data_IF_279968740415
#
_entry.id   IF_279968740415
#
_cell.length_a   1.000
_cell.length_b   1.000
_cell.length_c   1.000
_cell.angle_alpha   90.00
_cell.angle_beta   90.00
_cell.angle_gamma   90.00
#
_symmetry.space_group_name_H-M   'P 1'
#
loop_
_entity.id
_entity.type
_entity.pdbx_description
1 polymer ?
#
# COMPACT_ATOMS: atom_id res chain seq x y z
N UNK A 1 17.89 13.92 -3.85
CA UNK A 1 17.40 12.30 -3.31
C UNK A 1 17.92 12.12 -1.20
N UNK A 2 17.19 11.69 -1.08
CA UNK A 2 17.41 11.38 0.58
C UNK A 2 17.47 10.07 0.60
N UNK A 3 18.75 9.28 1.58
CA UNK A 3 18.39 8.09 1.32
C UNK A 3 17.87 7.70 2.91
N UNK A 4 16.89 7.16 2.82
CA UNK A 4 15.84 6.55 4.38
C UNK A 4 16.06 5.36 4.69
N UNK A 5 16.99 5.23 5.75
CA UNK A 5 17.38 3.48 5.85
C UNK A 5 16.63 3.09 7.00
N UNK A 6 15.29 2.84 6.45
CA UNK A 6 14.46 2.13 7.16
C UNK A 6 14.45 0.50 7.22
N UNK A 7 14.45 -0.36 8.44
CA UNK A 7 14.27 -1.69 8.63
C UNK A 7 12.85 -1.87 7.75
N UNK A 8 13.15 -3.20 6.77
CA UNK A 8 12.71 -4.02 6.31
C UNK A 8 12.81 -5.42 5.87
N UNK A 9 11.78 -6.06 6.20
CA UNK A 9 12.74 -7.68 6.50
C UNK A 9 12.88 -7.94 4.81
N UNK A 10 12.51 -7.76 3.90
CA UNK A 10 13.10 -8.04 2.63
C UNK A 10 14.36 -7.39 1.81
N UNK A 11 14.35 -5.93 2.43
CA UNK A 11 15.17 -4.75 1.62
C UNK A 11 16.32 -4.36 2.67
N UNK A 12 15.84 -4.55 4.15
CA UNK A 12 16.96 -3.78 4.57
C UNK A 12 17.01 -4.77 6.10
N UNK A 13 17.62 -5.59 6.66
CA UNK A 13 18.24 -5.68 8.28
C UNK A 13 19.21 -4.54 8.99
N UNK A 14 19.51 -4.35 7.98
CA UNK A 14 20.75 -3.66 9.16
C UNK A 14 20.52 -2.63 10.38
N UNK A 15 19.18 -1.89 10.57
CA UNK A 15 19.02 -0.49 11.09
C UNK A 15 17.92 -0.88 12.33
N UNK A 16 17.48 0.01 13.02
CA UNK A 16 16.41 -0.42 14.11
C UNK A 16 15.27 0.70 13.43
N UNK A 17 15.77 1.78 12.71
CA UNK A 17 14.76 2.69 12.53
C UNK A 17 12.84 2.32 11.87
N UNK A 18 12.08 1.84 12.56
CA UNK A 18 11.10 1.13 11.95
C UNK A 18 10.26 2.47 11.06
N UNK A 19 9.85 1.82 10.44
CA UNK A 19 8.61 2.92 8.94
C UNK A 19 7.49 3.54 9.62
N UNK A 20 7.24 2.45 10.96
CA UNK A 20 5.97 3.66 11.44
C UNK A 20 6.32 4.51 12.46
N UNK A 21 7.70 4.72 13.00
CA UNK A 21 8.37 5.75 13.43
C UNK A 21 8.86 7.06 12.66
N UNK A 22 8.92 6.94 11.24
CA UNK A 22 9.56 7.73 10.51
C UNK A 22 8.68 8.81 10.24
N UNK A 23 9.17 10.14 10.45
CA UNK A 23 8.73 11.59 9.90
C UNK A 23 9.11 11.94 8.88
N UNK A 24 8.22 12.49 7.88
CA UNK A 24 8.61 12.83 6.63
C UNK A 24 9.20 14.35 6.99
N UNK A 25 11.14 14.28 6.10
CA UNK A 25 11.14 15.16 7.04
C UNK A 25 11.12 17.03 5.88
N UNK A 26 9.50 16.87 5.63
CA UNK A 26 9.05 17.85 5.20
C UNK A 26 8.25 18.63 5.61
N UNK A 27 8.05 20.04 5.61
CA UNK A 27 6.68 20.99 6.43
C UNK A 27 5.60 20.21 5.65
N UNK A 28 4.13 21.03 6.54
CA UNK A 28 2.98 20.94 6.48
C UNK A 28 2.74 21.35 5.37
N UNK A 29 2.07 20.50 4.30
CA UNK A 29 1.39 21.50 3.21
C UNK A 29 2.51 21.89 1.99
N UNK A 30 3.00 20.93 1.81
CA UNK A 30 4.60 21.21 0.82
C UNK A 30 4.32 20.89 -0.52
N UNK A 31 3.19 19.68 -0.79
CA UNK A 31 3.08 19.29 -1.95
C UNK A 31 1.71 18.92 -2.56
N UNK A 32 1.78 19.13 -3.70
CA UNK A 32 0.72 19.36 -4.52
C UNK A 32 0.06 17.59 -4.70
N UNK A 33 1.27 16.86 -5.32
CA UNK A 33 1.50 15.45 -5.55
C UNK A 33 2.16 14.58 -4.83
N UNK A 34 2.00 13.87 -3.95
CA UNK A 34 3.08 12.67 -3.41
C UNK A 34 2.55 11.41 -4.60
N UNK A 35 4.02 10.52 -4.33
CA UNK A 35 3.58 9.31 -5.31
C UNK A 35 4.01 8.20 -4.77
N UNK A 36 3.66 6.77 -4.67
CA UNK A 36 4.46 5.75 -4.04
C UNK A 36 3.89 4.21 -4.95
N UNK A 37 4.93 4.65 -5.66
CA UNK A 37 4.64 3.37 -6.62
C UNK A 37 5.81 1.89 -6.16
N UNK A 38 4.89 0.52 -5.93
CA UNK A 38 5.11 -0.37 -5.43
C UNK A 38 5.99 -0.17 -3.76
N UNK A 39 5.15 0.80 -2.80
CA UNK A 39 5.79 0.84 -1.25
C UNK A 39 4.97 0.46 -0.36
N UNK A 40 3.69 0.19 -0.75
CA UNK A 40 2.63 -0.46 0.27
C UNK A 40 2.75 -1.44 0.20
N UNK A 41 2.93 -2.10 -0.95
CA UNK A 41 2.95 -3.57 -1.05
C UNK A 41 4.21 -4.45 -0.56
N UNK A 42 5.10 -3.64 0.34
CA UNK A 42 6.02 -4.09 1.24
C UNK A 42 5.71 -3.74 2.66
N UNK A 43 4.61 -2.83 3.01
CA UNK A 43 5.03 -2.23 4.94
C UNK A 43 3.79 -3.50 5.04
N UNK A 44 4.10 -3.45 6.21
CA UNK A 44 3.13 -3.99 7.38
C UNK A 44 1.67 -2.73 7.69
N UNK A 45 0.34 -3.20 8.20
CA UNK A 45 -0.14 -2.74 8.12
C UNK A 45 -0.62 -1.04 8.56
N UNK A 46 0.22 -1.30 10.37
CA UNK A 46 0.62 -0.13 10.84
C UNK A 46 1.83 1.06 10.35
N UNK A 47 2.63 0.46 9.48
CA UNK A 47 3.58 1.46 8.63
C UNK A 47 2.77 2.66 7.46
N UNK A 48 1.78 1.16 6.82
CA UNK A 48 0.95 2.22 6.09
C UNK A 48 0.03 3.24 6.72
N UNK A 49 -0.15 2.64 7.77
CA UNK A 49 -1.14 3.89 8.48
C UNK A 49 -0.53 5.01 8.94
N UNK A 50 0.58 4.73 9.54
CA UNK A 50 1.71 5.76 9.66
C UNK A 50 1.93 6.69 8.56
N UNK A 51 2.61 6.12 7.18
CA UNK A 51 2.58 6.77 5.91
C UNK A 51 1.19 7.33 5.11
N UNK A 52 0.32 7.32 5.84
CA UNK A 52 -1.10 7.88 5.23
C UNK A 52 -1.11 9.07 5.76
N UNK A 53 -0.51 9.25 7.33
CA UNK A 53 -0.65 9.97 8.24
C UNK A 53 0.49 11.02 7.88
N UNK A 54 1.30 10.55 7.74
CA UNK A 54 2.34 11.91 7.06
C UNK A 54 2.29 12.23 5.97
N UNK A 55 1.57 11.50 4.91
CA UNK A 55 0.82 12.29 3.45
C UNK A 55 0.06 12.85 3.41
N UNK A 56 -0.76 13.27 4.53
CA UNK A 56 -2.12 13.76 4.55
C UNK A 56 -1.06 14.90 5.12
N UNK A 57 -0.36 14.98 6.35
CA UNK A 57 0.53 16.39 6.78
C UNK A 57 1.17 16.96 5.71
N UNK A 58 1.82 16.05 4.75
CA UNK A 58 2.46 16.52 4.19
C UNK A 58 1.96 16.94 2.17
N UNK A 59 1.23 16.79 2.71
CA UNK A 59 0.26 17.42 1.14
C UNK A 59 -0.65 18.85 1.51
N UNK A 60 -0.82 19.53 0.28
CA UNK A 60 -1.61 20.57 0.98
C UNK A 60 -3.27 20.29 0.55
N UNK A 61 -4.11 20.94 1.50
CA UNK A 61 -5.31 20.66 1.45
C UNK A 61 -6.11 20.69 -0.67
N UNK A 62 -6.61 19.63 -0.69
CA UNK A 62 -7.09 18.80 -2.02
C UNK A 62 -5.52 18.69 -2.86
N UNK A 63 -4.70 18.23 -2.37
CA UNK A 63 -3.44 17.78 -2.64
C UNK A 63 -3.90 15.83 -3.24
N UNK A 64 -3.13 15.25 -3.77
CA UNK A 64 -3.80 13.94 -4.26
C UNK A 64 -2.23 12.82 -4.11
N UNK A 65 -2.44 11.74 -2.96
CA UNK A 65 -1.19 11.14 -2.99
C UNK A 65 -1.62 9.42 -4.55
N UNK A 66 -0.92 9.53 -4.94
CA UNK A 66 -1.28 8.16 -6.23
C UNK A 66 -0.36 7.04 -5.66
N UNK A 67 -0.88 5.69 -5.19
CA UNK A 67 -0.33 5.04 -4.40
C UNK A 67 -0.83 3.60 -5.44
N UNK A 68 -0.02 2.57 -4.87
CA UNK A 68 -0.28 1.29 -5.74
C UNK A 68 -0.25 0.06 -4.47
N UNK A 69 -1.12 -0.97 -4.38
CA UNK A 69 -1.22 -1.93 -3.67
C UNK A 69 -1.70 -3.17 -4.54
N UNK A 70 -1.95 -4.55 -3.26
CA UNK A 70 -2.82 -5.44 -3.70
C UNK A 70 -3.96 -5.55 -3.23
N UNK A 71 -5.07 -5.59 -3.25
CA UNK A 71 -6.40 -5.27 -3.05
C UNK A 71 -7.13 -6.86 -2.95
N UNK A 72 -7.46 -7.62 -1.74
CA UNK A 72 -8.01 -8.67 -2.06
C UNK A 72 -9.61 -7.63 -1.42
N UNK A 73 -10.50 -8.17 -2.52
CA UNK A 73 -11.98 -8.07 -2.54
C UNK A 73 -12.23 -9.20 -2.49
N UNK A 74 -13.75 -9.28 -2.15
CA UNK A 74 -14.41 -10.71 -2.31
C UNK A 74 -14.70 -11.72 -2.44
N UNK A 75 -13.85 -11.43 -3.77
CA UNK A 75 -14.10 -12.47 -5.02
C UNK A 75 -12.25 -12.61 -5.35
N UNK A 76 -11.16 -12.07 -4.63
CA UNK A 76 -9.97 -12.15 -4.90
C UNK A 76 -9.48 -13.40 -4.49
N UNK A 77 -9.54 -14.30 -3.61
CA UNK A 77 -9.28 -15.16 -2.71
C UNK A 77 -9.57 -16.62 -3.31
N UNK A 78 -10.66 -16.69 -4.64
CA UNK A 78 -11.25 -17.67 -5.35
C UNK A 78 -10.66 -17.51 -6.63
N UNK A 79 -10.51 -16.51 -6.75
CA UNK A 79 -9.67 -16.26 -8.50
C UNK A 79 -8.31 -16.67 -8.20
N UNK A 80 -7.45 -16.18 -7.35
CA UNK A 80 -6.02 -17.11 -6.87
C UNK A 80 -6.00 -17.77 -6.99
N UNK A 81 -6.79 -19.30 -6.06
CA UNK A 81 -6.86 -20.81 -5.67
C UNK A 81 -7.42 -21.09 -6.83
N UNK A 82 -8.25 -19.98 -8.16
CA UNK A 82 -7.78 -21.42 -9.14
C UNK A 82 -6.80 -20.99 -9.97
N UNK A 83 -6.37 -20.27 -10.02
CA UNK A 83 -5.27 -19.43 -11.03
C UNK A 83 -3.67 -19.95 -10.48
N UNK A 84 -3.19 -20.62 -10.36
CA UNK A 84 -1.89 -20.71 -9.51
C UNK A 84 -0.57 -19.74 -10.04
N UNK A 85 -0.98 -19.82 -11.39
CA UNK A 85 0.34 -18.52 -11.75
C UNK A 85 0.44 -17.16 -11.17
N UNK A 86 -0.81 -17.08 -11.09
CA UNK A 86 -0.83 -15.59 -9.99
C UNK A 86 0.03 -15.55 -8.95
N UNK A 87 0.06 -14.07 -8.50
CA UNK A 87 0.90 -14.27 -7.49
C UNK A 87 -0.12 -14.36 -6.16
N UNK A 88 0.43 -15.51 -5.68
CA UNK A 88 -0.71 -16.13 -4.42
C UNK A 88 -0.37 -14.97 -2.94
N UNK A 89 -1.15 -14.91 -2.55
CA UNK A 89 -1.39 -14.50 -0.89
C UNK A 89 -2.30 -15.74 -0.20
N UNK A 90 -1.11 -16.70 0.79
CA UNK A 90 -1.89 -17.59 1.19
C UNK A 90 -2.16 -17.47 2.73
N UNK A 91 -1.02 -16.66 3.29
CA UNK A 91 -1.75 -16.71 4.77
C UNK A 91 -2.17 -15.34 5.58
N UNK A 92 -3.41 -15.81 5.23
CA UNK A 92 -4.65 -14.68 5.87
C UNK A 92 -4.83 -14.05 7.50
N UNK A 93 -4.47 -12.66 7.88
CA UNK A 93 -4.83 -11.83 8.56
C UNK A 93 -6.51 -11.29 8.40
N UNK A 94 -6.08 -10.58 10.03
CA UNK A 94 -7.88 -10.01 10.26
C UNK A 94 -7.64 -9.02 8.98
N UNK A 95 -6.50 -8.08 8.80
CA UNK A 95 -6.87 -6.95 7.49
C UNK A 95 -6.35 -6.68 6.59
N UNK A 96 -5.17 -7.90 6.09
CA UNK A 96 -4.14 -7.98 5.12
C UNK A 96 -4.16 -9.43 4.83
N UNK A 97 -3.12 -10.19 3.80
CA UNK A 97 -2.88 -11.01 3.15
C UNK A 97 -1.18 -11.04 3.13
N UNK A 98 -0.66 -11.99 3.66
CA UNK A 98 0.98 -12.59 3.43
C UNK A 98 1.40 -13.09 2.11
N UNK A 99 2.22 -13.42 1.03
CA UNK A 99 2.79 -13.75 0.05
C UNK A 99 3.51 -14.94 0.75
N UNK A 100 4.19 -14.29 1.92
CA UNK A 100 5.74 -15.50 2.55
C UNK A 100 5.04 -15.06 4.02
N UNK A 101 5.17 -15.89 5.12
CA UNK A 101 5.07 -15.35 6.43
C UNK A 101 6.24 -15.84 7.20
N UNK A 102 7.48 -15.65 6.39
CA UNK A 102 8.72 -15.98 7.33
C UNK A 102 9.82 -14.67 6.61
N UNK A 103 9.30 -14.35 5.54
CA UNK A 103 9.74 -12.76 4.89
C UNK A 103 8.34 -11.92 4.79
N UNK A 104 7.82 -11.03 5.94
CA UNK A 104 6.68 -11.12 5.84
C UNK A 104 6.57 -9.88 4.90
N UNK A 105 7.73 -8.86 4.66
CA UNK A 105 7.42 -7.47 4.09
C UNK A 105 7.36 -8.00 2.28
N UNK A 106 7.92 -8.67 2.32
CA UNK A 106 7.91 -9.64 0.48
C UNK A 106 6.57 -9.01 0.03
N UNK A 107 5.46 -9.55 -0.12
CA UNK A 107 4.51 -8.63 -0.56
C UNK A 107 3.04 -8.45 0.58
N UNK A 108 2.37 -7.79 0.37
CA UNK A 108 1.63 -7.78 1.16
C UNK A 108 0.28 -7.53 0.43
N UNK A 109 -1.02 -8.09 0.76
CA UNK A 109 -2.11 -7.91 0.22
C UNK A 109 -3.36 -7.50 1.17
N UNK A 110 -4.02 -5.89 1.10
CA UNK A 110 -4.64 -5.40 2.12
C UNK A 110 -6.34 -5.63 2.08
N UNK A 111 -7.21 -6.41 2.64
CA UNK A 111 -8.56 -6.83 2.30
C UNK A 111 -8.76 -4.91 2.50
N UNK A 112 -9.85 -4.87 1.12
CA UNK A 112 -10.58 -3.66 0.52
C UNK A 112 -11.01 -2.67 2.04
N UNK A 113 -11.28 -2.73 2.81
CA UNK A 113 -11.94 -2.40 3.85
C UNK A 113 -10.88 -1.85 4.99
N UNK A 114 -9.73 -2.33 4.99
CA UNK A 114 -8.92 -2.14 5.95
C UNK A 114 -8.46 -0.31 5.47
N UNK A 115 -8.44 -0.78 3.74
CA UNK A 115 -7.67 0.71 3.24
C UNK A 115 -8.53 1.78 3.36
N UNK A 116 -9.66 1.45 3.75
CA UNK A 116 -10.74 2.78 3.55
C UNK A 116 -10.68 3.09 4.91
N UNK A 117 -10.45 2.02 6.33
CA UNK A 117 -9.86 2.36 7.42
C UNK A 117 -9.16 3.36 7.64
N UNK A 118 -7.80 2.70 7.10
CA UNK A 118 -6.67 3.16 7.33
C UNK A 118 -7.01 4.73 6.35
N UNK A 119 -7.11 5.24 5.50
CA UNK A 119 -7.65 6.36 4.62
C UNK A 119 -8.57 7.18 5.96
N UNK A 120 -9.50 6.53 6.42
CA UNK A 120 -10.29 7.38 6.56
C UNK A 120 -9.56 7.93 8.48
N UNK A 121 -8.81 7.19 9.02
CA UNK A 121 -7.78 7.70 10.17
C UNK A 121 -6.97 8.31 10.20
N UNK A 122 -5.99 8.20 8.79
CA UNK A 122 -5.68 9.63 8.04
C UNK A 122 -6.18 10.85 7.88
N UNK A 123 -7.29 10.68 7.98
CA UNK A 123 -8.42 12.07 7.13
C UNK A 123 -8.16 12.06 5.47
N UNK A 124 -8.08 11.45 5.36
CA UNK A 124 -7.66 11.42 3.44
C UNK A 124 -9.16 10.81 3.14
N UNK A 125 -9.41 10.97 1.61
CA UNK A 125 -10.78 10.35 0.93
C UNK A 125 -9.94 9.34 0.02
N UNK A 126 -10.42 8.82 -0.23
CA UNK A 126 -10.27 7.78 -1.31
C UNK A 126 -10.61 8.18 -2.74
N UNK A 127 -10.13 9.10 -3.42
CA UNK A 127 -10.98 9.78 -4.98
C UNK A 127 -11.19 8.78 -6.18
N UNK A 128 -10.47 7.64 -6.43
CA UNK A 128 -10.13 6.58 -7.04
C UNK A 128 -9.72 5.31 -6.50
N UNK A 129 -9.60 4.09 -7.20
CA UNK A 129 -9.76 2.53 -7.12
C UNK A 129 -9.61 2.14 -8.50
N UNK A 130 -8.66 1.79 -9.00
CA UNK A 130 -8.34 1.31 -9.96
C UNK A 130 -7.88 -0.32 -10.12
N UNK A 131 -8.84 -1.42 -10.27
CA UNK A 131 -8.12 -2.85 -10.17
C UNK A 131 -7.05 -2.79 -11.61
N UNK A 132 -5.75 -3.44 -10.67
CA UNK A 132 -4.73 -3.97 -11.25
C UNK A 132 -4.69 -5.17 -11.97
N UNK A 133 -4.26 -5.72 -13.25
CA UNK A 133 -4.13 -6.71 -13.63
C UNK A 133 -3.74 -8.13 -12.76
N UNK A 134 -3.02 -8.35 -11.49
CA UNK A 134 -2.38 -8.87 -10.76
C UNK A 134 -2.92 -10.29 -10.31
N UNK A 135 -4.46 -9.71 -10.15
CA UNK A 135 -5.54 -11.23 -9.52
C UNK A 135 -6.22 -11.68 -10.82
N UNK A 136 -5.58 -11.38 -12.15
CA UNK A 136 -6.13 -12.24 -13.47
C UNK A 136 -7.52 -11.34 -14.08
N UNK A 137 -7.13 -10.08 -13.90
CA UNK A 137 -8.52 -9.05 -14.29
C UNK A 137 -7.38 -8.77 -16.15
N UNK A 138 -8.29 -8.00 -17.05
CA UNK A 138 -7.85 -7.75 -18.09
C UNK A 138 -6.53 -6.30 -18.09
N UNK A 139 -5.76 -6.82 -18.78
CA UNK A 139 -4.66 -5.74 -18.74
C UNK A 139 -4.70 -4.47 -19.79
N UNK A 140 -5.80 -4.85 -20.97
CA UNK A 140 -5.84 -3.72 -21.76
C UNK A 140 -7.11 -2.71 -20.60
N UNK A 141 -7.72 -2.95 -19.92
CA UNK A 141 -8.74 -2.12 -18.47
C UNK A 141 -7.91 -1.64 -17.73
N UNK A 142 -6.99 -2.19 -17.25
CA UNK A 142 -6.22 -1.99 -15.96
C UNK A 142 -5.34 -0.71 -16.60
N UNK A 143 -4.58 0.27 -15.30
CA UNK A 143 -3.87 1.50 -15.55
C UNK A 143 -2.27 0.98 -15.32
N UNK A 144 -2.51 -0.21 -14.27
CA UNK A 144 -1.15 -0.49 -13.76
C UNK A 144 -1.37 -2.45 -13.20
N UNK A 145 -0.32 -3.06 -13.03
CA UNK A 145 -0.39 -4.35 -12.95
C UNK A 145 -0.94 -4.46 -11.44
N UNK A 146 -0.70 -3.60 -10.63
CA UNK A 146 -0.74 -3.57 -9.19
C UNK A 146 -2.03 -2.96 -9.41
N UNK A 147 -3.10 -2.52 -8.37
CA UNK A 147 -4.05 -1.52 -7.85
C UNK A 147 -3.60 -0.68 -7.70
N UNK A 148 -4.17 0.10 -8.15
CA UNK A 148 -4.30 2.12 -7.91
C UNK A 148 -4.92 2.49 -7.24
N UNK A 149 -4.69 3.50 -6.42
CA UNK A 149 -5.20 4.41 -5.50
C UNK A 149 -4.74 5.54 -5.82
N UNK A 150 -5.93 6.53 -5.51
CA UNK A 150 -5.82 7.69 -5.52
C UNK A 150 -6.60 8.50 -4.04
N UNK A 151 -5.19 8.86 -3.56
CA UNK A 151 -6.27 9.56 -1.75
C UNK A 151 -6.17 11.02 -2.09
N UNK A 152 -6.90 11.74 -1.82
CA UNK A 152 -7.18 13.34 -1.60
C UNK A 152 -6.95 13.99 0.01
N UNK A 153 -6.35 15.08 0.18
CA UNK A 153 -6.10 15.37 1.18
C UNK A 153 -7.02 16.71 1.72
#
# INVERSE_FOLDING_TARGET
FTYTPLRNDLYNLDTQQEAHQFEFPYADNTFDVVVLTSVFTHMQPAEVQHYLIQIKRVLKPGGHCLSTFFIMDKNTPEILKQNKDLMQFTFEYDTYYLHDDKVKDANIAFKKIAIQSMANNAHLNIKLLNNGWWKGGDKSASLNYQDLVIFTA
#
